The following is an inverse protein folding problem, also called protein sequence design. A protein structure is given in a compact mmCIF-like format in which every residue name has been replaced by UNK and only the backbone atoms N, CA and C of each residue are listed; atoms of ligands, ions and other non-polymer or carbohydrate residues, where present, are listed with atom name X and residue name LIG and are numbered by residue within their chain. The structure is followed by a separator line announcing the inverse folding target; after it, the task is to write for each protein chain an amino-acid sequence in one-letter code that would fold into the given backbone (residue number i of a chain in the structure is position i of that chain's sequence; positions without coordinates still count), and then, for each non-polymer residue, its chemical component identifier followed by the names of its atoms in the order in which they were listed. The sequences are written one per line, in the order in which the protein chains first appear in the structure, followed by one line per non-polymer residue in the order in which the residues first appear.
data_IF_736941916409
#
_entry.id   IF_736941916409
#
_cell.length_a   1.000
_cell.length_b   1.000
_cell.length_c   1.000
_cell.angle_alpha   90.00
_cell.angle_beta   90.00
_cell.angle_gamma   90.00
#
_symmetry.space_group_name_H-M   'P 1'
#
loop_
_entity.id
_entity.type
_entity.pdbx_description
1 polymer ?
#
# COMPACT_ATOMS: atom_id res chain seq x y z
N UNK A 1 -3.91 -4.64 -7.22
CA UNK A 1 -4.27 -6.31 -6.11
C UNK A 1 -3.03 -7.17 -7.09
N UNK A 2 -2.67 -6.48 -8.06
CA UNK A 2 -1.58 -6.82 -8.92
C UNK A 2 -0.05 -7.12 -8.25
N UNK A 3 0.76 -5.85 -7.73
CA UNK A 3 1.77 -5.38 -7.93
C UNK A 3 2.40 -6.48 -6.63
N UNK A 4 1.67 -6.73 -5.74
CA UNK A 4 2.14 -7.94 -4.56
C UNK A 4 2.45 -9.14 -5.48
N UNK A 5 1.47 -9.71 -5.86
CA UNK A 5 1.77 -11.26 -6.25
C UNK A 5 2.93 -11.22 -7.13
N UNK A 6 2.73 -10.13 -8.47
CA UNK A 6 4.07 -10.52 -9.05
C UNK A 6 5.54 -9.68 -8.62
N UNK A 7 5.72 -9.24 -7.14
CA UNK A 7 6.79 -9.05 -6.82
C UNK A 7 7.49 -10.40 -6.19
N UNK A 8 6.55 -10.88 -5.68
CA UNK A 8 6.55 -12.44 -5.27
C UNK A 8 7.35 -13.33 -5.98
N UNK A 9 6.38 -13.77 -7.51
CA UNK A 9 6.91 -14.20 -8.05
C UNK A 9 8.43 -13.64 -9.11
N UNK A 10 8.51 -12.72 -9.51
CA UNK A 10 9.81 -12.59 -9.63
C UNK A 10 10.64 -12.81 -8.14
N UNK A 11 10.45 -12.42 -7.24
CA UNK A 11 11.79 -12.57 -6.24
C UNK A 11 11.71 -14.27 -5.95
N UNK A 12 10.74 -15.29 -6.12
CA UNK A 12 10.74 -16.76 -6.24
C UNK A 12 11.39 -16.96 -7.06
N UNK A 13 11.83 -16.52 -8.46
CA UNK A 13 12.20 -17.28 -9.65
C UNK A 13 13.69 -16.54 -9.62
N UNK A 14 13.92 -15.56 -8.73
CA UNK A 14 15.12 -15.39 -8.56
C UNK A 14 15.96 -15.96 -7.53
N UNK A 15 15.25 -16.26 -6.18
CA UNK A 15 15.62 -17.01 -4.46
C UNK A 15 15.52 -18.61 -5.20
N UNK A 16 14.81 -18.67 -5.73
CA UNK A 16 14.13 -20.11 -5.61
C UNK A 16 13.22 -20.47 -3.80
N UNK A 17 13.13 -19.51 -3.45
CA UNK A 17 12.40 -19.84 -2.11
C UNK A 17 10.97 -19.07 -2.09
N UNK A 18 9.95 -19.58 -2.14
CA UNK A 18 8.90 -18.68 -1.76
C UNK A 18 8.70 -17.91 -0.37
N UNK A 19 8.28 -16.97 -0.22
CA UNK A 19 8.66 -16.32 0.68
C UNK A 19 7.17 -15.20 0.97
N UNK A 20 6.19 -16.17 0.30
CA UNK A 20 4.32 -15.57 0.41
C UNK A 20 4.03 -14.60 1.92
N UNK A 21 4.29 -15.48 2.97
CA UNK A 21 4.32 -15.07 4.61
C UNK A 21 4.72 -14.08 4.89
N UNK A 22 6.11 -13.85 4.45
CA UNK A 22 6.66 -12.47 4.90
C UNK A 22 6.31 -11.28 4.26
N UNK A 23 6.05 -11.15 2.90
CA UNK A 23 5.43 -10.33 2.07
C UNK A 23 4.23 -10.03 2.26
N UNK A 24 3.50 -11.14 2.77
CA UNK A 24 1.91 -10.44 3.05
C UNK A 24 1.70 -10.10 4.67
N UNK A 25 2.87 -10.71 5.37
CA UNK A 25 3.00 -10.00 6.85
C UNK A 25 3.24 -8.64 6.69
N UNK A 26 4.36 -8.19 5.81
CA UNK A 26 4.84 -7.18 5.78
C UNK A 26 3.80 -6.02 5.26
N UNK A 27 3.16 -6.48 4.41
CA UNK A 27 1.79 -5.83 3.78
C UNK A 27 0.68 -5.42 4.81
N UNK A 28 0.02 -6.13 5.51
CA UNK A 28 -0.76 -5.76 6.66
C UNK A 28 0.03 -5.51 7.54
N UNK A 29 1.08 -5.31 7.65
CA UNK A 29 1.58 -4.75 9.13
C UNK A 29 1.49 -3.21 8.75
N UNK A 30 2.69 -3.20 7.49
CA UNK A 30 2.15 -1.52 7.17
C UNK A 30 1.33 -1.15 6.70
N UNK A 31 0.00 -1.26 6.32
CA UNK A 31 -1.45 -1.07 6.37
C UNK A 31 -1.87 -0.67 7.47
N UNK A 32 -1.93 -1.56 8.52
CA UNK A 32 -1.89 -1.56 10.16
C UNK A 32 -1.19 -0.03 10.48
N UNK A 33 0.33 -0.07 10.16
CA UNK A 33 0.54 1.36 11.11
C UNK A 33 0.19 2.19 10.20
N UNK A 34 -0.01 2.43 8.72
CA UNK A 34 -0.96 3.92 8.05
C UNK A 34 -1.93 3.97 8.44
N UNK A 35 -2.53 2.81 8.50
CA UNK A 35 -4.00 3.32 9.44
C UNK A 35 -4.02 4.12 10.81
N UNK A 36 -3.47 3.29 11.95
CA UNK A 36 -3.19 3.75 13.28
C UNK A 36 -2.71 5.61 12.61
N UNK A 37 -1.55 5.75 11.79
CA UNK A 37 -1.26 6.89 12.06
C UNK A 37 -1.87 8.04 11.52
N UNK A 38 -3.07 7.70 10.48
CA UNK A 38 -3.75 8.06 9.93
C UNK A 38 -4.95 8.64 11.00
N UNK A 39 -5.43 7.65 12.00
CA UNK A 39 -6.12 8.01 12.91
C UNK A 39 -5.69 9.29 13.66
N UNK A 40 -4.26 8.78 14.15
CA UNK A 40 -3.02 9.62 15.25
C UNK A 40 -3.67 10.86 14.58
N UNK A 41 -3.11 11.36 13.22
CA UNK A 41 -3.20 12.71 13.18
C UNK A 41 -4.48 13.45 12.51
N UNK A 42 -5.35 12.85 12.18
CA UNK A 42 -7.06 13.21 12.20
C UNK A 42 -7.10 13.39 13.31
N UNK A 43 -7.07 12.79 14.70
CA UNK A 43 -7.46 13.45 16.05
C UNK A 43 -6.49 14.56 16.21
N UNK A 44 -5.93 14.70 16.33
CA UNK A 44 -4.54 15.81 16.88
C UNK A 44 -5.06 17.10 15.95
N UNK A 45 -5.16 16.82 14.62
CA UNK A 45 -5.65 17.99 13.70
C UNK A 45 -7.18 18.35 13.92
N UNK A 46 -8.05 17.08 14.60
CA UNK A 46 -9.52 17.83 15.23
C UNK A 46 -9.30 18.64 16.53
N UNK A 47 -8.41 18.13 17.79
CA UNK A 47 -8.26 18.99 18.55
C UNK A 47 -7.72 19.68 18.94
N UNK A 48 -6.91 20.24 17.82
CA UNK A 48 -6.48 21.56 17.62
C UNK A 48 -7.18 22.74 16.64
N UNK A 49 -7.71 22.10 16.42
CA UNK A 49 -9.05 22.69 15.38
C UNK A 49 -10.07 23.19 17.09
N UNK A 50 -10.37 22.54 18.09
CA UNK A 50 -11.07 22.56 18.59
C UNK A 50 -12.34 22.16 18.93
N UNK A 51 -12.18 20.99 18.19
CA UNK A 51 -13.27 19.89 17.62
C UNK A 51 -14.23 19.79 19.03
N UNK A 52 -15.66 19.75 19.33
CA UNK A 52 -16.71 19.33 19.94
C UNK A 52 -17.68 18.65 19.55
N UNK A 53 -17.51 17.12 20.27
CA UNK A 53 -18.99 16.24 19.85
C UNK A 53 -20.36 16.77 20.38
N UNK A 54 -21.34 16.87 19.69
CA UNK A 54 -22.72 17.22 19.74
C UNK A 54 -23.23 18.61 19.66
N UNK A 55 -22.24 19.23 19.49
CA UNK A 55 -22.17 21.19 19.84
C UNK A 55 -22.16 21.88 18.43
N UNK A 56 -22.17 22.66 18.66
CA UNK A 56 -22.35 23.48 16.93
C UNK A 56 -20.75 24.26 16.99
N UNK A 57 -20.05 23.69 15.81
CA UNK A 57 -18.50 23.69 15.45
C UNK A 57 -18.04 25.20 15.29
N UNK A 58 -17.11 25.77 15.53
CA UNK A 58 -16.59 27.02 15.78
C UNK A 58 -16.15 27.12 14.06
N UNK A 59 -15.82 28.20 13.44
CA UNK A 59 -15.27 27.92 12.03
C UNK A 59 -13.92 27.57 12.14
N UNK A 60 -12.81 27.63 13.15
CA UNK A 60 -11.63 26.21 13.03
C UNK A 60 -12.05 25.13 13.16
N UNK A 61 -13.20 25.02 13.61
CA UNK A 61 -13.36 23.15 13.85
C UNK A 61 -13.36 22.65 12.31
N UNK A 62 -14.41 23.25 11.75
CA UNK A 62 -14.84 23.56 10.48
C UNK A 62 -13.97 23.06 9.40
N UNK A 63 -13.02 24.34 9.67
CA UNK A 63 -11.68 24.56 8.43
C UNK A 63 -10.82 23.18 9.08
N UNK A 64 -10.48 22.59 10.11
CA UNK A 64 -9.90 21.42 10.43
C UNK A 64 -10.20 20.14 9.93
N UNK A 65 -11.89 19.78 10.33
CA UNK A 65 -12.50 18.61 9.08
C UNK A 65 -12.30 18.69 7.80
N UNK A 66 -12.33 20.05 7.20
CA UNK A 66 -12.28 20.08 5.68
C UNK A 66 -10.96 20.16 5.12
N UNK A 67 -9.39 20.10 6.32
CA UNK A 67 -8.32 19.59 5.54
C UNK A 67 -8.26 18.13 5.86
N UNK A 68 -9.02 17.26 7.04
CA UNK A 68 -8.22 15.78 6.58
C UNK A 68 -9.46 15.35 5.85
N UNK A 69 -10.48 15.90 5.42
CA UNK A 69 -11.66 15.34 3.64
C UNK A 69 -10.50 15.71 2.82
N UNK A 70 -10.20 16.81 2.25
CA UNK A 70 -9.61 17.23 1.58
C UNK A 70 -8.33 16.81 1.60
N UNK A 71 -7.44 18.05 1.53
CA UNK A 71 -5.80 18.57 1.45
C UNK A 71 -5.07 17.25 1.55
N UNK A 72 -5.16 16.94 2.81
CA UNK A 72 -4.23 16.23 3.60
C UNK A 72 -4.68 15.03 2.87
N UNK A 73 -5.46 14.00 1.96
CA UNK A 73 -5.53 13.03 1.32
C UNK A 73 -5.13 13.18 0.70
N UNK A 74 -5.07 14.24 -0.39
CA UNK A 74 -4.64 14.63 -1.58
C UNK A 74 -2.97 14.72 -1.46
N UNK A 75 -2.67 15.02 -0.46
CA UNK A 75 -1.01 15.31 -0.36
C UNK A 75 -0.41 13.86 0.02
N UNK A 76 -1.02 13.04 0.31
CA UNK A 76 -0.79 11.37 0.99
C UNK A 76 -0.85 11.30 -1.09
N UNK A 77 -1.64 11.13 -1.35
CA UNK A 77 -1.76 10.90 -2.75
C UNK A 77 -0.93 11.37 -4.04
N UNK A 78 -0.41 12.37 -3.82
CA UNK A 78 0.36 13.11 -4.57
C UNK A 78 1.75 12.01 -4.10
N UNK A 79 2.22 11.97 -2.52
CA UNK A 79 3.43 11.72 -2.38
C UNK A 79 3.72 10.12 -2.97
N UNK A 80 2.41 9.17 -2.40
CA UNK A 80 2.55 8.27 -3.20
C UNK A 80 2.94 8.24 -5.23
N UNK A 81 2.49 8.98 -6.14
CA UNK A 81 2.53 8.81 -7.15
C UNK A 81 3.76 9.28 -7.93
N UNK A 82 4.81 10.62 -6.88
CA UNK A 82 5.79 10.45 -6.93
C UNK A 82 6.79 9.19 -6.31
N UNK A 83 6.54 8.41 -5.36
CA UNK A 83 7.07 7.02 -5.25
C UNK A 83 6.91 5.70 -6.10
N UNK A 84 5.62 6.19 -6.67
CA UNK A 84 5.27 4.96 -7.97
C UNK A 84 6.58 5.47 -9.16
N UNK A 85 6.76 6.89 -9.59
CA UNK A 85 7.68 7.30 -10.29
C UNK A 85 8.68 6.93 -10.42
N UNK A 86 9.39 6.35 -9.29
CA UNK A 86 10.75 5.59 -8.76
C UNK A 86 10.51 4.31 -8.59
N UNK A 87 9.25 3.70 -9.04
CA UNK A 87 9.16 2.10 -8.97
C UNK A 87 9.92 1.45 -9.95
N UNK A 88 10.77 0.73 -9.92
CA UNK A 88 11.71 0.24 -10.87
C UNK A 88 11.40 -1.12 -11.84
N UNK A 89 9.87 -1.62 -11.03
CA UNK A 89 9.65 -2.85 -11.72
C UNK A 89 8.41 -2.22 -13.10
N UNK A 90 8.55 -1.56 -14.00
CA UNK A 90 7.57 -1.16 -15.20
C UNK A 90 7.30 -2.59 -15.85
N UNK A 91 6.34 -2.30 -16.39
CA UNK A 91 5.28 -3.27 -16.99
C UNK A 91 6.29 -4.11 -18.14
N UNK A 92 7.35 -3.52 -18.50
CA UNK A 92 8.40 -4.29 -19.29
C UNK A 92 8.77 -5.03 -19.14
N UNK A 93 9.61 -4.58 -17.82
CA UNK A 93 10.59 -5.92 -17.17
C UNK A 93 9.48 -7.04 -16.27
N UNK A 94 8.33 -6.55 -15.85
CA UNK A 94 7.58 -8.12 -15.59
C UNK A 94 7.28 -8.83 -17.16
N UNK A 95 6.77 -8.11 -18.34
CA UNK A 95 6.49 -8.80 -19.47
C UNK A 95 7.47 -9.65 -19.93
N UNK A 96 8.96 -9.11 -19.90
CA UNK A 96 10.11 -9.70 -19.93
C UNK A 96 10.52 -10.80 -19.38
N UNK A 97 9.96 -10.94 -18.41
CA UNK A 97 10.38 -11.99 -17.21
C UNK A 97 9.14 -13.08 -17.47
N UNK A 98 8.30 -12.72 -17.88
CA UNK A 98 6.85 -13.82 -18.15
C UNK A 98 7.43 -14.43 -19.67
N UNK A 99 7.64 -13.46 -20.68
CA UNK A 99 8.18 -13.63 -21.82
C UNK A 99 9.80 -14.95 -21.35
N UNK A 100 10.44 -14.92 -20.51
CA UNK A 100 11.55 -15.88 -20.48
C UNK A 100 11.30 -17.40 -19.58
N UNK A 101 9.99 -17.34 -18.98
CA UNK A 101 9.80 -18.28 -18.37
C UNK A 101 9.37 -19.60 -19.05
N UNK A 102 10.70 -20.75 -19.54
CA UNK A 102 10.53 -21.70 -20.49
C UNK A 102 9.47 -22.80 -19.77
N UNK A 103 8.24 -23.15 -20.27
CA UNK A 103 7.46 -24.38 -20.23
C UNK A 103 7.85 -25.41 -18.62
N UNK A 104 8.29 -24.92 -17.73
CA UNK A 104 8.37 -25.67 -16.37
C UNK A 104 6.93 -26.06 -15.68
N UNK A 105 6.13 -25.29 -15.97
CA UNK A 105 4.67 -24.96 -15.01
C UNK A 105 4.37 -27.01 -15.28
N UNK A 106 4.99 -27.47 -16.51
CA UNK A 106 3.77 -28.63 -16.53
C UNK A 106 4.61 -30.03 -16.12
N UNK A 107 5.27 -29.65 -14.96
CA UNK A 107 6.53 -30.64 -14.12
C UNK A 107 6.07 -30.71 -12.77
N UNK A 108 5.40 -29.33 -12.35
CA UNK A 108 5.52 -29.09 -11.19
C UNK A 108 4.41 -29.25 -10.35
N UNK A 109 3.05 -29.34 -10.78
CA UNK A 109 2.25 -30.34 -10.70
C UNK A 109 1.76 -31.37 -10.29
N UNK A 110 2.75 -32.20 -8.80
CA UNK A 110 2.99 -33.29 -8.52
C UNK A 110 1.83 -32.67 -7.30
N UNK A 111 0.72 -33.86 -7.51
CA UNK A 111 -0.37 -33.90 -5.70
C UNK A 111 0.50 -34.35 -4.69
N UNK A 112 0.83 -33.38 -3.84
CA UNK A 112 1.35 -34.22 -2.54
C UNK A 112 -0.36 -34.65 -2.18
N UNK A 113 -0.18 -35.66 -1.43
CA UNK A 113 -1.52 -36.46 -1.23
C UNK A 113 -1.42 -36.19 0.31
#
# INVERSE_FOLDING_TARGET
WAMVPDTIEYDAHRTGERKEGAFYGMWTFTSKVGQSLSILISGLILSAGGYVAEAAQSSRAIFAIRLIIGPLPLLVFVGALVLIQFYPLDEKTYRALMAQAPADQATQQRPVQ
#
